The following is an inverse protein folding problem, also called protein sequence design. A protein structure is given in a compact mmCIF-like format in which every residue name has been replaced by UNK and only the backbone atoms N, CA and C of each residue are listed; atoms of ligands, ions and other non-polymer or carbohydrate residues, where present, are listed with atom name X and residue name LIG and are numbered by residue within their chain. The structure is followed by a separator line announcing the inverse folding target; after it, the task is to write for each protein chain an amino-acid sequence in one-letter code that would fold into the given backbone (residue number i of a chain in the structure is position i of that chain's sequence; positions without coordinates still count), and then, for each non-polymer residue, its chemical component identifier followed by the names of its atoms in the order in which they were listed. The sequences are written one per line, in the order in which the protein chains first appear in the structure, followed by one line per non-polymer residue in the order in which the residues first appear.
data_IF_654864204677
#
_entry.id   IF_654864204677
#
_cell.length_a   1.000
_cell.length_b   1.000
_cell.length_c   1.000
_cell.angle_alpha   90.00
_cell.angle_beta   90.00
_cell.angle_gamma   90.00
#
_symmetry.space_group_name_H-M   'P 1'
#
loop_
_entity.id
_entity.type
_entity.pdbx_description
1 polymer ?
#
# COMPACT_ATOMS: atom_id res chain seq x y z
N UNK A 1 13.99 13.11 14.91
CA UNK A 1 13.28 11.58 14.26
C UNK A 1 12.99 11.68 13.01
N UNK A 2 13.25 10.76 12.69
CA UNK A 2 13.42 10.28 11.14
C UNK A 2 11.73 10.33 10.83
N UNK A 3 10.94 11.15 9.79
CA UNK A 3 9.74 10.80 9.55
C UNK A 3 9.82 9.96 8.67
N UNK A 4 9.04 8.65 8.46
CA UNK A 4 8.47 7.75 7.76
C UNK A 4 7.07 7.70 7.06
N UNK A 5 7.32 7.73 5.39
CA UNK A 5 6.37 7.95 5.01
C UNK A 5 5.33 6.43 5.08
N UNK A 6 6.01 5.00 4.78
CA UNK A 6 5.55 3.64 5.07
C UNK A 6 6.49 3.25 5.18
N UNK A 7 6.40 1.58 6.11
CA UNK A 7 7.29 0.52 6.35
C UNK A 7 6.68 -0.72 5.67
N UNK A 8 7.95 -1.33 4.94
CA UNK A 8 7.13 -2.98 4.57
C UNK A 8 8.29 -4.14 4.46
N UNK A 9 8.31 -5.35 4.49
CA UNK A 9 8.95 -6.44 4.63
C UNK A 9 10.45 -5.70 3.59
N UNK A 10 11.35 -6.00 4.22
CA UNK A 10 12.91 -5.65 3.24
C UNK A 10 12.83 -6.91 2.47
N UNK A 11 13.93 -7.07 1.23
CA UNK A 11 14.17 -7.87 0.50
C UNK A 11 14.59 -9.34 1.10
N UNK A 12 15.23 -8.84 2.18
CA UNK A 12 15.51 -10.13 3.72
C UNK A 12 14.52 -10.62 4.27
N UNK A 13 14.27 -12.13 4.38
CA UNK A 13 13.11 -12.14 5.02
C UNK A 13 13.04 -12.08 6.85
N UNK A 14 14.00 -11.61 6.96
CA UNK A 14 14.00 -10.81 8.42
C UNK A 14 14.45 -10.07 8.30
N UNK A 15 14.48 -8.53 6.87
CA UNK A 15 14.72 -6.75 7.69
C UNK A 15 13.32 -6.55 7.04
N UNK A 16 13.23 -5.31 7.62
CA UNK A 16 11.90 -4.34 7.38
C UNK A 16 12.55 -3.30 6.73
N UNK A 17 12.31 -2.56 5.77
CA UNK A 17 12.29 -1.30 4.76
C UNK A 17 11.31 -0.73 5.47
N UNK A 18 12.06 1.12 5.98
CA UNK A 18 11.34 2.07 6.49
C UNK A 18 11.27 3.31 5.35
N UNK A 19 10.55 3.50 4.64
CA UNK A 19 10.72 4.34 4.02
C UNK A 19 10.52 6.15 4.10
N UNK A 20 11.39 6.63 4.25
CA UNK A 20 11.82 8.07 4.29
C UNK A 20 11.33 9.22 3.47
N UNK A 21 11.64 8.69 2.01
CA UNK A 21 10.97 9.35 1.03
C UNK A 21 10.87 8.31 -0.10
N UNK A 22 10.51 8.67 -1.61
CA UNK A 22 10.46 8.32 -2.57
C UNK A 22 11.89 8.01 -3.07
N UNK A 23 13.24 8.27 -2.67
CA UNK A 23 14.42 7.68 -3.08
C UNK A 23 15.07 7.33 -2.16
N UNK A 24 14.77 7.47 -0.38
CA UNK A 24 15.17 7.28 0.00
C UNK A 24 14.80 6.66 1.51
N UNK A 25 15.41 4.99 1.96
CA UNK A 25 15.20 4.61 2.91
C UNK A 25 15.70 4.13 4.10
N UNK A 26 15.31 3.32 5.20
CA UNK A 26 16.15 2.52 5.95
C UNK A 26 15.88 1.19 6.14
N UNK A 27 16.54 0.12 6.21
CA UNK A 27 17.07 -1.44 6.18
C UNK A 27 17.22 -1.55 7.98
N UNK A 28 16.61 -2.21 8.61
CA UNK A 28 16.52 -2.48 9.68
C UNK A 28 16.64 -4.38 9.59
N UNK A 29 17.70 -5.23 9.72
CA UNK A 29 18.23 -6.15 9.58
C UNK A 29 18.64 -6.87 10.44
N UNK A 30 18.82 -8.41 11.28
CA UNK A 30 19.19 -8.69 12.39
C UNK A 30 18.49 -8.50 13.83
N UNK A 31 19.10 -8.51 15.12
CA UNK A 31 18.27 -8.32 16.08
C UNK A 31 17.33 -9.12 16.27
N UNK A 32 16.22 -8.90 16.87
CA UNK A 32 14.52 -9.27 17.25
C UNK A 32 13.55 -8.55 16.26
N UNK A 33 12.23 -8.91 16.22
CA UNK A 33 11.51 -8.60 15.61
C UNK A 33 10.98 -7.22 16.34
N UNK A 34 10.54 -7.39 17.31
CA UNK A 34 10.44 -6.29 17.97
C UNK A 34 10.88 -4.95 17.97
N UNK A 35 12.67 -4.69 17.64
CA UNK A 35 13.57 -3.81 17.13
C UNK A 35 13.31 -3.69 15.79
N UNK A 36 13.76 -4.86 14.99
CA UNK A 36 12.63 -4.47 13.25
C UNK A 36 11.56 -3.78 13.20
N UNK A 37 10.54 -4.17 14.09
CA UNK A 37 9.38 -3.65 13.55
C UNK A 37 8.72 -2.20 14.53
N UNK A 38 9.73 -1.52 15.45
CA UNK A 38 9.40 -0.65 16.21
C UNK A 38 7.82 -0.90 17.02
N UNK A 39 8.07 -2.55 17.37
CA UNK A 39 6.52 -3.34 17.98
C UNK A 39 7.14 -3.62 19.08
N UNK A 40 7.30 -2.95 20.57
CA UNK A 40 7.32 -3.90 21.53
C UNK A 40 6.10 -5.28 21.80
N UNK A 41 5.11 -4.75 21.59
CA UNK A 41 4.43 -5.97 21.92
C UNK A 41 4.17 -6.87 20.87
N UNK A 42 4.38 -6.89 19.55
CA UNK A 42 4.20 -7.37 18.34
C UNK A 42 3.21 -7.38 18.12
N UNK A 43 2.63 -6.57 18.31
CA UNK A 43 0.97 -6.22 18.02
C UNK A 43 0.86 -6.47 16.63
N UNK A 44 -0.39 -7.02 16.05
CA UNK A 44 -0.60 -7.52 14.59
C UNK A 44 -1.64 -5.91 14.12
N UNK A 45 -1.33 -5.73 12.52
CA UNK A 45 -1.48 -4.45 12.02
C UNK A 45 -3.19 -4.55 12.13
N UNK A 46 -3.67 -3.60 13.02
CA UNK A 46 -5.47 -3.61 12.86
C UNK A 46 -5.64 -2.02 13.73
N UNK A 47 -7.16 -1.90 14.18
CA UNK A 47 -7.51 -0.50 13.94
C UNK A 47 -6.57 0.02 15.00
N UNK A 48 -6.47 -0.49 16.62
CA UNK A 48 -5.46 0.34 17.03
C UNK A 48 -4.46 0.14 17.56
N UNK A 49 -3.69 -0.26 16.23
CA UNK A 49 -2.47 -0.50 15.47
C UNK A 49 -2.37 1.46 14.63
N UNK A 50 -3.59 0.96 13.72
CA UNK A 50 -3.29 2.32 12.72
C UNK A 50 -3.90 3.39 13.57
N UNK A 51 -4.34 3.52 14.73
CA UNK A 51 -5.02 4.54 14.96
C UNK A 51 -3.62 5.08 15.98
N UNK A 52 -2.91 4.55 16.19
CA UNK A 52 -1.77 4.82 16.99
C UNK A 52 -0.38 5.36 15.86
N UNK A 53 -0.72 5.50 14.21
CA UNK A 53 0.26 5.56 13.70
C UNK A 53 1.06 4.65 13.22
N UNK A 54 0.73 3.44 13.60
CA UNK A 54 1.22 2.41 12.04
C UNK A 54 1.39 2.85 10.85
N UNK A 55 2.50 2.59 10.52
CA UNK A 55 2.91 2.87 9.22
C UNK A 55 2.64 1.92 8.00
N UNK A 56 2.31 0.10 8.54
CA UNK A 56 2.67 -0.68 7.63
C UNK A 56 2.52 -2.23 8.15
N UNK A 57 3.03 -3.57 7.78
CA UNK A 57 2.94 -4.10 8.34
C UNK A 57 3.94 -5.09 7.73
N UNK A 58 4.34 -6.15 8.35
CA UNK A 58 5.43 -7.47 7.69
C UNK A 58 5.48 -8.53 8.84
N UNK A 59 4.59 -9.70 8.32
CA UNK A 59 4.61 -10.72 8.70
C UNK A 59 3.46 -10.99 9.63
N UNK A 60 2.52 -10.21 9.37
CA UNK A 60 1.43 -10.24 10.26
C UNK A 60 1.36 -8.86 11.50
N UNK A 61 2.43 -8.78 11.90
CA UNK A 61 2.42 -7.61 12.89
C UNK A 61 3.13 -6.20 12.47
N UNK A 62 2.34 -5.51 12.99
CA UNK A 62 1.96 -3.99 12.77
C UNK A 62 3.76 -3.36 13.11
N UNK A 63 3.85 -2.23 12.00
CA UNK A 63 5.39 -1.49 11.85
C UNK A 63 5.30 -0.68 12.18
N UNK A 64 5.74 0.18 13.32
CA UNK A 64 5.76 1.78 14.18
C UNK A 64 6.67 2.54 13.76
N UNK A 65 6.43 3.86 13.37
CA UNK A 65 7.25 4.86 13.26
C UNK A 65 8.34 4.85 13.93
N UNK A 66 8.01 4.67 15.33
CA UNK A 66 8.97 4.52 16.48
C UNK A 66 8.36 3.77 17.73
N UNK A 67 9.35 3.75 18.78
CA UNK A 67 9.11 2.53 20.03
C UNK A 67 7.34 3.22 20.72
N UNK A 68 7.13 4.50 21.03
CA UNK A 68 6.25 4.94 21.38
C UNK A 68 4.90 5.12 20.80
N UNK A 69 5.10 4.96 19.75
CA UNK A 69 3.82 4.68 19.04
C UNK A 69 3.59 3.15 18.99
N UNK A 70 4.12 2.66 19.15
CA UNK A 70 3.87 1.37 19.12
C UNK A 70 3.34 0.83 21.09
N UNK A 71 4.34 1.57 22.13
CA UNK A 71 3.32 1.58 23.38
C UNK A 71 2.22 2.44 23.22
N UNK A 72 1.74 3.22 23.00
CA UNK A 72 0.46 3.73 22.85
C UNK A 72 -0.56 2.97 22.22
N UNK A 73 -0.17 2.37 21.17
CA UNK A 73 -1.26 1.69 20.37
C UNK A 73 -1.68 -0.08 21.21
N UNK A 74 -0.52 -0.35 22.36
CA UNK A 74 -0.86 -1.56 23.03
C UNK A 74 -1.63 -0.59 24.05
N UNK A 75 -1.56 0.61 24.78
CA UNK A 75 -1.95 0.26 25.83
C UNK A 75 -3.64 0.82 24.96
N UNK A 76 -3.82 1.14 24.05
CA UNK A 76 -5.16 1.71 22.92
C UNK A 76 -5.72 -0.12 22.70
N UNK A 77 -4.94 -0.94 22.49
CA UNK A 77 -5.43 -2.17 22.42
C UNK A 77 -5.88 -3.02 23.71
N UNK A 78 -5.42 -2.38 24.69
CA UNK A 78 -5.71 -3.28 26.19
C UNK A 78 -7.04 -2.69 26.66
N UNK A 79 -7.29 -1.66 26.36
CA UNK A 79 -8.31 -0.64 26.40
C UNK A 79 -9.88 -1.14 25.88
N UNK A 80 -9.53 -2.13 24.70
CA UNK A 80 -10.64 -2.74 23.53
C UNK A 80 -11.69 -3.08 24.68
N UNK A 81 -13.00 -3.05 24.37
CA UNK A 81 -14.06 -3.92 25.00
C UNK A 81 -14.11 -5.14 25.27
N UNK A 82 -13.32 -6.25 24.27
CA UNK A 82 -13.32 -7.73 24.71
C UNK A 82 -12.26 -7.79 25.62
N UNK A 83 -11.60 -6.75 25.85
CA UNK A 83 -10.79 -7.02 27.59
C UNK A 83 -11.17 -6.61 29.08
N UNK A 84 -12.43 -6.13 28.78
CA UNK A 84 -12.93 -5.06 30.05
C UNK A 84 -13.15 -6.02 30.87
N UNK A 85 -12.62 -6.43 32.31
CA UNK A 85 -12.80 -7.31 33.40
C UNK A 85 -12.01 -8.42 33.39
N UNK A 86 -11.10 -8.24 32.36
CA UNK A 86 -9.63 -9.47 32.22
C UNK A 86 -8.78 -9.20 33.00
N UNK A 87 -8.39 -10.16 33.98
CA UNK A 87 -7.38 -10.09 34.47
C UNK A 87 -6.32 -9.82 34.19
N UNK A 88 -5.32 -10.03 35.29
CA UNK A 88 -3.17 -9.90 35.27
C UNK A 88 -2.85 -11.08 34.18
N UNK A 89 -3.84 -12.31 34.56
CA UNK A 89 -2.97 -13.65 33.93
C UNK A 89 -3.76 -13.80 32.86
N UNK A 90 -4.98 -13.41 32.54
CA UNK A 90 -5.80 -13.15 31.40
C UNK A 90 -4.67 -12.72 29.71
N UNK A 91 -4.55 -11.26 30.70
CA UNK A 91 -3.67 -10.56 29.83
C UNK A 91 -2.12 -10.97 29.20
N UNK A 92 -1.86 -11.83 30.33
CA UNK A 92 -0.64 -12.39 30.40
C UNK A 92 -0.43 -13.38 29.38
N UNK A 93 -0.97 -14.15 29.58
CA UNK A 93 -1.37 -15.35 28.25
C UNK A 93 -1.79 -15.19 26.82
N UNK A 94 -2.53 -13.81 27.02
CA UNK A 94 -2.48 -13.49 25.57
C UNK A 94 -1.83 -12.84 24.85
N UNK A 95 -0.99 -11.86 25.17
CA UNK A 95 0.01 -10.87 24.67
C UNK A 95 1.75 -11.71 24.83
N UNK A 96 1.78 -12.19 25.88
CA UNK A 96 3.28 -13.29 26.18
C UNK A 96 3.12 -14.17 26.91
N UNK A 97 2.12 -15.36 25.95
CA UNK A 97 1.74 -16.70 26.56
C UNK A 97 2.88 -17.58 27.10
N UNK A 98 4.39 -17.38 26.42
CA UNK A 98 5.11 -17.79 27.00
C UNK A 98 5.92 -17.65 28.60
N UNK A 99 5.02 -16.23 29.09
CA UNK A 99 5.65 -16.12 30.55
C UNK A 99 5.06 -16.60 31.31
N UNK A 100 5.62 -17.48 32.19
CA UNK A 100 5.46 -18.45 33.23
C UNK A 100 5.18 -18.01 34.47
N UNK A 101 4.21 -17.92 35.00
CA UNK A 101 4.56 -17.42 36.62
C UNK A 101 3.95 -18.43 37.44
N UNK A 102 5.08 -18.81 38.44
CA UNK A 102 4.53 -19.83 39.58
C UNK A 102 3.74 -20.19 39.88
N UNK A 103 3.02 -21.25 40.60
CA UNK A 103 1.55 -21.47 40.75
C UNK A 103 1.56 -20.41 42.28
N UNK A 104 0.54 -19.66 43.10
CA UNK A 104 0.69 -19.57 44.30
C UNK A 104 1.30 -21.15 45.27
N UNK A 105 1.86 -20.57 46.09
CA UNK A 105 2.21 -21.72 47.52
C UNK A 105 0.50 -21.67 48.04
N UNK A 106 0.77 -22.81 48.81
CA UNK A 106 -0.24 -23.26 49.29
C UNK A 106 -0.63 -23.58 50.80
N UNK A 107 -1.77 -23.37 51.10
CA UNK A 107 -2.00 -23.14 52.87
C UNK A 107 -2.29 -24.95 52.83
N UNK A 108 -1.58 -25.59 53.66
CA UNK A 108 -1.63 -26.90 54.12
C UNK A 108 -3.15 -27.08 55.01
N UNK A 109 -3.00 -26.36 55.95
CA UNK A 109 -4.15 -25.92 57.34
C UNK A 109 -5.39 -25.70 56.63
N UNK A 110 -5.70 -24.87 55.94
CA UNK A 110 -6.66 -24.45 54.84
C UNK A 110 -7.16 -24.96 53.87
N UNK A 111 -6.42 -25.90 53.50
CA UNK A 111 -6.50 -26.55 52.05
C UNK A 111 -6.59 -25.58 51.37
N UNK A 112 -6.69 -24.20 50.75
CA UNK A 112 -6.62 -23.42 49.80
C UNK A 112 -5.08 -22.44 49.43
N UNK A 113 -4.78 -21.64 47.91
CA UNK A 113 -3.93 -20.96 47.86
C UNK A 113 -4.01 -19.55 48.63
N UNK A 114 -2.62 -19.35 48.79
CA UNK A 114 -2.11 -18.26 49.62
C UNK A 114 -2.25 -17.69 48.44
N UNK A 115 -3.50 -15.79 48.43
CA UNK A 115 -3.47 -14.84 47.99
C UNK A 115 -2.86 -13.81 48.39
N UNK A 116 -2.65 -12.39 47.73
CA UNK A 116 -2.64 -12.55 46.37
C UNK A 116 -1.55 -13.55 45.74
N UNK A 117 -1.92 -13.86 44.15
CA UNK A 117 -1.08 -14.59 43.63
C UNK A 117 -0.06 -13.44 42.69
N UNK A 118 0.75 -12.85 43.68
CA UNK A 118 1.31 -12.06 42.36
C UNK A 118 2.45 -12.11 41.48
N UNK A 119 2.76 -11.49 40.32
CA UNK A 119 3.42 -12.06 39.13
C UNK A 119 4.35 -10.84 39.46
N UNK A 120 5.96 -11.86 39.59
CA UNK A 120 7.35 -11.37 40.38
C UNK A 120 7.52 -9.82 39.67
N UNK A 121 7.20 -9.37 38.71
CA UNK A 121 7.95 -8.29 38.22
C UNK A 121 6.95 -6.93 38.51
N UNK A 122 5.79 -7.58 37.83
CA UNK A 122 4.74 -6.18 38.65
C UNK A 122 3.86 -5.87 39.68
N UNK A 123 4.26 -7.07 40.42
CA UNK A 123 4.10 -6.95 41.72
C UNK A 123 2.27 -6.97 41.45
N UNK A 124 1.65 -7.00 40.60
CA UNK A 124 0.24 -7.22 40.73
C UNK A 124 -0.24 -8.45 40.39
N UNK A 125 -1.56 -8.70 41.18
CA UNK A 125 -2.28 -10.22 41.68
C UNK A 125 -2.81 -10.58 39.85
N UNK A 126 -2.39 -11.69 39.93
CA UNK A 126 -2.51 -12.97 38.75
C UNK A 126 -4.01 -12.63 38.61
N UNK A 127 -4.80 -12.64 39.91
CA UNK A 127 -6.68 -13.10 39.99
C UNK A 127 -7.18 -11.46 39.76
N UNK A 128 -6.59 -10.70 40.05
CA UNK A 128 -7.40 -9.50 40.02
C UNK A 128 -7.75 -8.92 38.75
N UNK A 129 -8.66 -7.82 38.41
CA UNK A 129 -9.36 -6.76 37.32
C UNK A 129 -7.98 -6.25 36.57
N UNK A 130 -7.53 -6.36 35.79
CA UNK A 130 -6.36 -5.33 35.42
C UNK A 130 -6.74 -3.81 35.19
N UNK A 131 -6.16 -3.08 36.06
CA UNK A 131 -6.26 -1.40 35.65
C UNK A 131 -5.39 -0.57 34.94
N UNK A 132 -4.04 -0.97 35.61
CA UNK A 132 -2.70 -0.42 35.33
C UNK A 132 -2.11 -1.10 34.17
N UNK A 133 -2.57 -0.71 32.72
CA UNK A 133 -2.04 -1.07 31.87
C UNK A 133 -0.34 -1.09 31.57
N UNK A 134 0.15 0.00 31.96
CA UNK A 134 1.78 0.47 31.89
C UNK A 134 2.43 -0.39 32.77
N UNK A 135 1.89 -1.06 33.71
CA UNK A 135 2.82 -2.15 34.08
C UNK A 135 3.11 -3.67 33.55
N UNK A 136 1.79 -3.63 32.94
CA UNK A 136 1.06 -4.91 31.54
C UNK A 136 2.81 -4.83 30.79
N UNK A 137 2.56 -3.36 30.05
CA UNK A 137 3.46 -2.65 28.70
C UNK A 137 4.95 -3.19 29.41
N UNK A 138 5.15 -2.67 30.17
CA UNK A 138 6.47 -2.80 31.17
C UNK A 138 7.00 -4.49 30.96
N UNK A 139 5.98 -5.39 31.59
CA UNK A 139 6.30 -6.82 31.70
C UNK A 139 6.64 -7.31 30.16
N UNK A 140 5.37 -7.04 29.11
CA UNK A 140 5.48 -7.27 27.88
C UNK A 140 6.65 -6.91 27.11
N UNK A 141 7.16 -5.54 27.79
CA UNK A 141 8.59 -5.16 26.31
C UNK A 141 9.84 -5.75 27.54
N UNK A 142 10.12 -6.00 29.16
CA UNK A 142 10.57 -7.28 29.53
C UNK A 142 11.17 -8.40 28.99
N UNK A 143 9.38 -8.94 28.61
CA UNK A 143 9.46 -10.81 28.42
C UNK A 143 9.90 -10.70 26.74
N UNK A 144 9.43 -9.94 25.82
CA UNK A 144 9.19 -10.03 24.53
C UNK A 144 10.81 -9.00 24.10
N UNK A 145 11.71 -8.08 24.91
CA UNK A 145 13.09 -7.43 24.93
C UNK A 145 13.30 -6.62 23.40
N UNK A 146 14.41 -6.02 23.65
CA UNK A 146 14.56 -4.95 22.37
C UNK A 146 16.22 -5.04 22.24
N UNK A 147 16.23 -6.18 21.30
CA UNK A 147 17.49 -7.10 20.85
C UNK A 147 17.61 -6.06 19.54
N UNK A 148 18.77 -4.73 19.49
CA UNK A 148 19.10 -3.85 18.12
C UNK A 148 19.72 -4.88 17.54
N UNK A 149 19.84 -4.46 16.26
CA UNK A 149 20.51 -5.34 14.97
C UNK A 149 20.66 -3.80 14.38
N UNK A 150 21.23 -4.02 13.14
CA UNK A 150 21.54 -3.50 11.78
C UNK A 150 20.81 -2.49 11.15
N UNK A 151 21.46 -0.97 11.55
CA UNK A 151 20.31 -0.03 10.39
C UNK A 151 21.40 0.46 9.13
N UNK A 152 20.62 -0.06 8.23
CA UNK A 152 21.36 0.53 6.70
C UNK A 152 20.48 1.69 6.00
N UNK A 153 21.17 2.67 5.52
CA UNK A 153 20.49 3.81 4.81
C UNK A 153 20.80 3.45 3.52
N UNK A 154 19.41 3.68 2.72
CA UNK A 154 19.69 3.35 1.19
C UNK A 154 18.70 4.03 0.79
N UNK A 155 19.56 4.57 -0.61
CA UNK A 155 19.30 5.66 -1.78
C UNK A 155 18.60 4.36 -2.97
N UNK A 156 17.15 4.06 -2.88
CA UNK A 156 16.61 3.88 -4.10
C UNK A 156 16.55 3.86 -5.44
N UNK A 157 17.10 3.44 -6.10
CA UNK A 157 17.61 3.40 -7.57
C UNK A 157 16.90 3.12 -8.38
N UNK A 158 16.52 4.60 -8.80
CA UNK A 158 15.57 4.49 -9.95
C UNK A 158 15.68 4.08 -11.65
N UNK A 159 17.00 3.93 -11.54
CA UNK A 159 17.94 3.50 -12.78
C UNK A 159 17.70 2.13 -13.16
N UNK A 160 18.26 0.97 -11.96
CA UNK A 160 18.36 0.09 -11.83
C UNK A 160 16.80 -0.93 -12.04
N UNK A 161 16.00 -0.15 -11.75
CA UNK A 161 14.56 -0.54 -12.01
C UNK A 161 13.97 0.60 -13.25
N UNK A 162 14.66 0.96 -14.25
CA UNK A 162 13.67 1.06 -15.50
C UNK A 162 12.91 -0.01 -15.39
N UNK A 163 11.52 0.16 -15.64
CA UNK A 163 10.80 -1.05 -15.51
C UNK A 163 11.32 -1.58 -17.14
N UNK A 164 11.69 -3.24 -17.23
CA UNK A 164 11.10 -3.49 -18.75
C UNK A 164 10.17 -3.51 -19.37
N UNK A 165 10.05 -1.74 -19.41
CA UNK A 165 8.99 -1.69 -20.49
C UNK A 165 8.58 -2.39 -21.98
N UNK A 166 8.62 -3.80 -21.65
CA UNK A 166 7.97 -4.56 -22.81
C UNK A 166 6.77 -4.98 -22.24
N UNK A 167 5.86 -4.32 -22.42
CA UNK A 167 4.35 -4.69 -22.72
C UNK A 167 3.21 -3.72 -21.81
N UNK A 168 3.46 -2.70 -21.37
CA UNK A 168 2.67 -1.60 -21.33
C UNK A 168 3.03 -0.47 -22.13
N UNK A 169 2.14 -0.65 -23.59
CA UNK A 169 2.46 0.76 -24.41
C UNK A 169 1.92 1.73 -23.99
N UNK A 170 3.05 2.45 -23.26
CA UNK A 170 2.87 3.95 -22.61
C UNK A 170 2.70 3.79 -21.25
N UNK A 171 3.13 4.96 -20.29
CA UNK A 171 3.75 5.39 -19.12
C UNK A 171 2.24 6.05 -18.10
N UNK A 172 1.43 4.76 -18.48
CA UNK A 172 -0.01 4.52 -18.06
C UNK A 172 0.28 4.50 -16.04
N UNK A 173 -1.00 5.28 -14.95
CA UNK A 173 -0.91 5.52 -13.92
C UNK A 173 -1.57 4.41 -13.83
N UNK A 174 -1.45 3.38 -12.62
CA UNK A 174 -2.22 3.05 -11.81
C UNK A 174 -2.75 3.03 -10.79
N UNK A 175 -4.51 3.20 -10.47
CA UNK A 175 -5.18 3.42 -9.85
C UNK A 175 -6.01 2.04 -8.96
N UNK A 176 -5.57 2.18 -7.73
CA UNK A 176 -6.29 1.02 -7.21
C UNK A 176 -5.41 -0.67 -7.66
N UNK A 177 -4.09 -0.51 -8.20
CA UNK A 177 -3.82 -1.78 -9.25
C UNK A 177 -3.94 -1.53 -10.78
N UNK A 178 -5.05 -0.87 -10.86
CA UNK A 178 -5.68 -1.01 -12.40
C UNK A 178 -5.44 0.33 -13.24
N UNK A 179 -4.81 0.10 -14.57
CA UNK A 179 -4.38 0.99 -15.53
C UNK A 179 -5.45 1.93 -15.54
N UNK A 180 -5.69 3.74 -15.37
CA UNK A 180 -6.24 4.60 -15.72
C UNK A 180 -6.95 4.91 -16.86
N UNK A 181 -7.82 4.96 -16.95
CA UNK A 181 -8.57 5.67 -18.55
C UNK A 181 -8.49 7.02 -18.86
N UNK A 182 -8.04 7.23 -20.07
CA UNK A 182 -7.51 8.32 -21.08
C UNK A 182 -8.03 7.88 -22.26
N UNK A 183 -7.44 9.27 -23.31
CA UNK A 183 -7.79 8.70 -24.82
C UNK A 183 -6.84 7.71 -25.68
N UNK A 184 -5.53 7.89 -25.19
CA UNK A 184 -4.86 6.65 -25.47
C UNK A 184 -4.44 5.69 -24.66
N UNK A 185 -5.26 5.59 -23.35
CA UNK A 185 -5.25 4.64 -22.95
C UNK A 185 -5.10 3.18 -23.26
N UNK A 186 -5.99 2.36 -24.34
CA UNK A 186 -6.10 1.27 -25.31
C UNK A 186 -7.07 0.43 -25.08
N UNK A 187 -7.64 1.47 -24.05
CA UNK A 187 -9.47 0.86 -23.78
C UNK A 187 -10.10 0.42 -24.84
N UNK A 188 -10.75 -0.90 -24.32
CA UNK A 188 -11.91 -1.19 -25.69
C UNK A 188 -13.32 -1.76 -24.87
N UNK A 189 -14.60 -1.32 -25.23
CA UNK A 189 -15.16 -2.02 -24.48
C UNK A 189 -15.98 -3.00 -25.82
N UNK A 190 -15.68 -4.03 -25.59
CA UNK A 190 -17.05 -5.04 -26.21
C UNK A 190 -18.25 -5.42 -25.62
N UNK A 191 -19.06 -5.41 -26.48
CA UNK A 191 -20.89 -5.43 -25.80
C UNK A 191 -21.49 -6.63 -26.95
N UNK A 192 -22.56 -6.69 -26.57
CA UNK A 192 -23.50 -7.49 -27.80
C UNK A 192 -24.89 -6.80 -27.19
N UNK A 193 -24.82 -6.31 -28.56
CA UNK A 193 -26.03 -5.27 -28.57
C UNK A 193 -27.71 -5.99 -29.46
N UNK A 194 -28.34 -5.34 -28.17
CA UNK A 194 -29.83 -6.44 -29.17
C UNK A 194 -30.44 -5.25 -29.96
N UNK A 195 -30.74 -5.17 -30.94
CA UNK A 195 -30.96 -4.11 -32.21
C UNK A 195 -32.51 -5.00 -32.86
N UNK A 196 -33.39 -3.97 -32.89
CA UNK A 196 -34.75 -4.52 -33.81
C UNK A 196 -33.97 -4.37 -35.55
N UNK A 197 -34.20 -5.49 -35.96
CA UNK A 197 -33.77 -5.81 -37.24
C UNK A 197 -34.81 -6.11 -38.27
N UNK A 198 -35.15 -5.74 -39.77
CA UNK A 198 -35.75 -5.94 -40.72
C UNK A 198 -35.52 -7.40 -41.47
N UNK A 199 -36.14 -8.51 -41.00
CA UNK A 199 -35.75 -9.68 -42.12
C UNK A 199 -37.24 -10.35 -42.81
N UNK A 200 -37.27 -9.91 -44.63
CA UNK A 200 -38.54 -10.25 -44.98
C UNK A 200 -39.31 -8.96 -44.37
N UNK A 201 -40.17 -9.43 -44.33
CA UNK A 201 -41.52 -8.78 -43.64
C UNK A 201 -41.79 -8.49 -42.14
N UNK A 202 -40.93 -8.96 -41.62
CA UNK A 202 -40.87 -8.96 -40.11
C UNK A 202 -39.67 -7.78 -39.38
N UNK A 203 -39.97 -7.57 -38.29
CA UNK A 203 -39.13 -7.14 -37.12
C UNK A 203 -38.66 -7.41 -36.22
N UNK A 204 -37.60 -8.25 -36.16
CA UNK A 204 -36.91 -9.04 -34.62
C UNK A 204 -35.80 -8.52 -34.02
N UNK A 205 -35.61 -8.72 -32.73
CA UNK A 205 -34.62 -8.62 -32.02
C UNK A 205 -33.45 -9.51 -32.60
N UNK A 206 -32.48 -8.84 -33.02
CA UNK A 206 -31.15 -9.92 -33.14
C UNK A 206 -30.21 -9.03 -31.98
N UNK A 207 -28.70 -9.80 -32.19
CA UNK A 207 -27.84 -9.48 -31.68
C UNK A 207 -26.62 -9.05 -31.96
N UNK A 208 -26.23 -7.65 -31.98
CA UNK A 208 -25.23 -7.55 -32.65
C UNK A 208 -23.58 -7.22 -31.75
N UNK A 209 -22.38 -7.71 -32.23
CA UNK A 209 -21.06 -7.17 -31.52
C UNK A 209 -21.21 -5.74 -31.85
N UNK A 210 -20.91 -5.10 -30.41
CA UNK A 210 -21.09 -3.50 -30.37
C UNK A 210 -19.18 -3.28 -29.54
N UNK A 211 -18.66 -2.30 -30.33
CA UNK A 211 -17.32 -2.29 -29.70
C UNK A 211 -17.59 -0.02 -29.79
N UNK A 212 -16.74 0.00 -28.69
CA UNK A 212 -16.77 1.28 -28.21
C UNK A 212 -15.07 1.62 -27.86
N UNK A 213 -14.20 2.59 -28.28
CA UNK A 213 -13.21 2.77 -27.96
C UNK A 213 -12.48 3.65 -26.99
N UNK A 214 -11.26 4.06 -25.70
CA UNK A 214 -10.55 5.03 -25.32
C UNK A 214 -10.50 5.91 -25.96
N UNK A 215 -10.10 5.89 -27.32
CA UNK A 215 -9.82 6.83 -28.51
C UNK A 215 -10.73 8.03 -28.44
N UNK A 216 -12.18 7.40 -28.41
CA UNK A 216 -13.21 7.96 -28.44
C UNK A 216 -13.59 8.81 -27.03
N UNK A 217 -12.95 8.68 -26.42
CA UNK A 217 -12.97 9.49 -24.58
C UNK A 217 -13.16 10.88 -24.71
N UNK A 218 -14.86 11.02 -24.23
CA UNK A 218 -15.34 12.43 -23.95
C UNK A 218 -15.79 12.80 -22.67
N UNK A 219 -16.25 14.25 -22.19
CA UNK A 219 -15.98 14.12 -21.29
C UNK A 219 -15.31 14.10 -20.04
N UNK A 220 -14.26 14.27 -20.41
CA UNK A 220 -12.92 14.18 -19.53
C UNK A 220 -12.48 14.90 -18.58
N UNK A 221 -11.39 14.81 -17.70
CA UNK A 221 -11.34 15.95 -16.89
C UNK A 221 -10.56 17.32 -17.19
N UNK A 222 -11.00 18.34 -16.89
CA UNK A 222 -10.09 19.49 -17.34
C UNK A 222 -8.56 19.93 -17.20
N UNK A 223 -8.39 19.41 -16.15
CA UNK A 223 -7.24 19.94 -15.06
C UNK A 223 -6.18 18.70 -15.08
N UNK A 224 -6.80 17.59 -14.92
CA UNK A 224 -5.93 16.32 -14.21
C UNK A 224 -5.08 15.67 -16.09
N UNK A 225 -4.25 15.36 -15.66
CA UNK A 225 -4.15 14.55 -17.40
C UNK A 225 -3.01 13.40 -16.94
N UNK A 226 -3.26 12.35 -17.64
CA UNK A 226 -2.71 11.26 -17.78
C UNK A 226 -1.80 11.25 -18.93
N UNK A 227 -0.74 10.90 -18.87
CA UNK A 227 0.20 11.15 -20.25
C UNK A 227 -0.45 12.09 -21.24
N UNK A 228 -0.34 13.30 -20.96
CA UNK A 228 -0.65 14.44 -21.32
C UNK A 228 -2.04 14.16 -21.97
N UNK A 229 -2.80 13.14 -21.81
CA UNK A 229 -4.07 13.25 -21.87
C UNK A 229 -5.02 13.61 -20.70
N UNK A 230 -6.31 14.64 -21.10
CA UNK A 230 -7.65 14.39 -20.04
C UNK A 230 -7.35 13.35 -19.28
N UNK A 231 -7.98 13.07 -18.00
CA UNK A 231 -8.16 11.78 -17.07
C UNK A 231 -9.51 11.71 -17.37
N UNK A 232 -10.34 10.08 -17.74
CA UNK A 232 -11.49 9.97 -17.49
C UNK A 232 -12.02 9.66 -15.93
N UNK A 233 -12.94 10.18 -15.52
CA UNK A 233 -14.11 9.63 -14.53
C UNK A 233 -15.05 9.33 -14.78
N UNK A 234 -16.01 8.95 -13.41
CA UNK A 234 -17.51 8.43 -13.56
C UNK A 234 -18.13 8.85 -14.42
N UNK A 235 -18.16 10.28 -15.14
CA UNK A 235 -18.94 11.38 -15.71
C UNK A 235 -18.79 11.37 -17.55
N UNK A 236 -17.23 10.45 -17.66
CA UNK A 236 -16.95 10.54 -19.03
C UNK A 236 -17.48 9.70 -19.74
N UNK A 237 -17.11 9.75 -21.15
CA UNK A 237 -17.82 8.37 -22.05
C UNK A 237 -17.15 8.23 -22.60
N UNK A 238 -16.86 7.17 -23.24
CA UNK A 238 -16.92 7.17 -25.56
C UNK A 238 -17.72 7.69 -25.90
N UNK A 239 -17.29 8.45 -26.80
CA UNK A 239 -18.40 9.14 -27.90
C UNK A 239 -19.69 8.18 -28.67
N UNK A 240 -18.79 7.56 -28.92
CA UNK A 240 -19.47 6.09 -30.26
C UNK A 240 -19.09 5.08 -29.85
N UNK A 241 -20.00 4.34 -30.46
CA UNK A 241 -19.73 2.67 -30.57
C UNK A 241 -20.06 2.35 -32.27
N UNK A 242 -19.71 1.23 -32.27
CA UNK A 242 -20.03 0.40 -33.56
C UNK A 242 -19.99 -0.88 -33.73
N UNK A 243 -20.68 -1.21 -34.82
CA UNK A 243 -20.82 -2.84 -35.06
C UNK A 243 -22.64 -3.20 -35.38
N UNK A 244 -22.93 -2.26 -34.34
CA UNK A 244 -25.20 -2.65 -34.15
C UNK A 244 -25.50 -1.85 -35.54
N UNK A 245 -24.94 -1.22 -36.63
CA UNK A 245 -25.74 -0.60 -37.76
C UNK A 245 -26.42 -1.47 -38.51
N UNK A 246 -26.22 -2.59 -38.68
CA UNK A 246 -26.91 -3.71 -39.53
C UNK A 246 -28.01 -3.84 -38.89
N UNK A 247 -28.86 -2.90 -37.68
CA UNK A 247 -29.91 -3.33 -36.78
C UNK A 247 -30.80 -2.21 -37.29
N UNK A 248 -31.48 -2.07 -38.29
CA UNK A 248 -31.85 -0.45 -39.15
C UNK A 248 -33.01 -0.64 -38.25
N UNK A 249 -33.93 -0.73 -37.17
CA UNK A 249 -34.93 -0.34 -36.51
C UNK A 249 -34.15 0.31 -35.03
N UNK A 250 -32.59 -0.43 -35.13
CA UNK A 250 -31.59 0.71 -33.97
C UNK A 250 -32.07 -0.29 -32.74
N UNK A 251 -31.62 0.12 -31.54
CA UNK A 251 -31.58 -1.03 -30.00
C UNK A 251 -32.95 -0.80 -29.53
N UNK A 252 -33.26 -2.13 -28.71
CA UNK A 252 -34.35 -2.55 -28.41
C UNK A 252 -34.95 -1.39 -26.56
N UNK A 253 -33.83 -1.46 -26.63
CA UNK A 253 -33.99 -0.31 -25.10
C UNK A 253 -33.20 1.52 -25.28
N UNK A 254 -32.60 1.88 -26.25
CA UNK A 254 -32.49 2.89 -26.52
C UNK A 254 -32.59 3.44 -27.85
N UNK A 255 -33.41 2.57 -28.71
CA UNK A 255 -33.66 3.50 -30.08
C UNK A 255 -32.58 4.26 -30.61
N UNK A 256 -31.80 4.15 -30.48
CA UNK A 256 -30.13 4.24 -31.19
C UNK A 256 -29.20 3.28 -32.01
N UNK A 257 -28.34 3.45 -32.98
CA UNK A 257 -27.21 2.74 -33.08
C UNK A 257 -25.78 3.63 -32.70
N UNK A 258 -24.36 2.94 -32.80
CA UNK A 258 -23.46 3.75 -32.65
C UNK A 258 -23.45 4.94 -31.00
N UNK A 259 -24.37 4.60 -30.68
CA UNK A 259 -24.18 6.20 -29.42
C UNK A 259 -23.11 5.66 -28.36
N UNK A 260 -23.34 6.56 -27.70
CA UNK A 260 -22.04 6.55 -26.84
C UNK A 260 -21.60 5.47 -26.12
N UNK A 261 -21.03 4.95 -25.27
CA UNK A 261 -20.72 4.19 -24.10
C UNK A 261 -20.34 4.72 -22.82
N UNK A 262 -21.01 4.32 -21.48
CA UNK A 262 -20.45 4.94 -20.31
C UNK A 262 -20.35 4.17 -19.19
N UNK A 263 -19.73 4.57 -18.16
CA UNK A 263 -19.12 4.42 -17.00
C UNK A 263 -20.49 3.99 -16.18
N UNK A 264 -20.33 2.43 -15.48
CA UNK A 264 -21.15 2.61 -14.64
C UNK A 264 -20.47 2.61 -13.28
N UNK A 265 -19.32 1.78 -13.26
CA UNK A 265 -18.72 1.47 -11.62
C UNK A 265 -17.26 2.20 -12.28
N UNK A 266 -16.51 3.00 -10.88
CA UNK A 266 -15.31 3.30 -10.66
C UNK A 266 -14.60 3.00 -9.55
N UNK A 267 -13.13 3.54 -9.15
CA UNK A 267 -12.53 3.55 -7.87
C UNK A 267 -13.59 4.16 -6.78
N UNK A 268 -13.27 3.72 -5.82
CA UNK A 268 -13.90 3.84 -4.42
C UNK A 268 -13.57 4.82 -3.17
N UNK A 269 -11.77 5.30 -3.79
CA UNK A 269 -11.32 5.88 -3.04
C UNK A 269 -10.27 7.14 -3.50
N UNK A 270 -10.10 7.33 -5.08
CA UNK A 270 -9.31 7.67 -5.85
C UNK A 270 -10.23 8.51 -6.66
N UNK A 271 -10.21 9.85 -6.77
CA UNK A 271 -10.79 10.86 -7.52
C UNK A 271 -10.32 11.61 -7.96
N UNK A 272 -10.73 12.13 -9.44
CA UNK A 272 -10.33 13.00 -10.35
C UNK A 272 -11.81 13.89 -10.66
N UNK A 273 -11.28 15.18 -10.02
CA UNK A 273 -11.93 16.39 -10.33
C UNK A 273 -13.17 16.45 -9.17
N UNK A 274 -12.64 15.80 -7.93
CA UNK A 274 -14.15 15.63 -7.36
C UNK A 274 -15.07 14.26 -7.50
N UNK A 275 -14.56 13.31 -8.88
CA UNK A 275 -15.54 12.63 -8.99
C UNK A 275 -14.77 11.37 -9.29
N UNK A 276 -14.99 9.91 -9.05
CA UNK A 276 -14.63 9.07 -8.96
C UNK A 276 -14.03 8.68 -10.12
N UNK A 277 -12.89 8.35 -9.96
CA UNK A 277 -11.89 7.92 -11.16
C UNK A 277 -12.14 6.26 -12.08
N UNK A 278 -12.47 6.56 -12.95
CA UNK A 278 -12.60 4.92 -13.90
C UNK A 278 -11.22 4.51 -14.41
N UNK A 279 -11.10 3.35 -14.12
CA UNK A 279 -10.32 2.11 -14.35
C UNK A 279 -10.25 1.38 -15.35
N UNK A 280 -9.19 0.07 -15.91
CA UNK A 280 -9.38 -1.46 -16.31
C UNK A 280 -10.52 -1.89 -15.39
N UNK A 281 -11.24 -2.80 -16.63
CA UNK A 281 -11.94 -3.42 -15.83
C UNK A 281 -13.24 -2.80 -14.88
N UNK A 282 -13.64 -1.61 -15.37
CA UNK A 282 -14.97 -0.62 -14.56
C UNK A 282 -15.95 -0.91 -15.32
N UNK A 283 -16.87 -1.33 -15.16
CA UNK A 283 -18.19 -2.05 -16.03
C UNK A 283 -18.31 -0.32 -16.96
N UNK A 284 -18.62 -0.78 -18.29
CA UNK A 284 -19.46 -0.02 -18.93
C UNK A 284 -20.69 0.02 -19.27
N UNK A 285 -21.69 0.10 -19.73
CA UNK A 285 -22.78 0.16 -21.24
C UNK A 285 -22.61 0.84 -22.09
N UNK A 286 -23.00 0.34 -23.81
CA UNK A 286 -22.73 0.87 -24.73
C UNK A 286 -24.25 1.48 -25.32
N UNK A 287 -23.93 2.35 -26.38
CA UNK A 287 -25.14 2.63 -27.24
C UNK A 287 -26.66 3.59 -26.61
N UNK A 288 -25.83 4.07 -25.64
CA UNK A 288 -26.65 4.45 -24.79
C UNK A 288 -27.65 4.01 -23.93
N UNK A 289 -26.52 2.79 -23.78
CA UNK A 289 -27.23 2.01 -22.55
C UNK A 289 -28.13 1.09 -22.96
N UNK A 290 -27.90 0.38 -24.30
CA UNK A 290 -28.35 -0.61 -25.23
C UNK A 290 -28.06 -2.33 -24.32
N UNK A 291 -26.76 -1.71 -24.21
CA UNK A 291 -26.14 -3.34 -23.90
C UNK A 291 -26.37 -3.65 -22.63
N UNK A 292 -25.82 -5.13 -22.07
CA UNK A 292 -25.22 -5.47 -20.81
C UNK A 292 -24.27 -4.69 -20.16
N UNK A 293 -23.98 -4.45 -19.07
CA UNK A 293 -22.93 -4.17 -18.54
C UNK A 293 -21.89 -4.85 -18.75
N UNK A 294 -20.32 -4.59 -19.73
CA UNK A 294 -19.66 -5.17 -19.78
C UNK A 294 -17.97 -4.58 -19.19
N UNK A 295 -16.74 -5.24 -18.65
CA UNK A 295 -16.24 -4.49 -17.98
C UNK A 295 -15.43 -3.85 -19.41
N UNK A 296 -14.80 -2.78 -19.27
CA UNK A 296 -13.37 -2.11 -20.02
C UNK A 296 -12.38 -3.32 -20.17
N UNK A 297 -11.94 -3.27 -21.35
CA UNK A 297 -10.93 -4.23 -21.36
C UNK A 297 -9.95 -3.25 -21.33
N UNK A 298 -8.44 -3.05 -21.03
CA UNK A 298 -7.56 -2.22 -21.38
C UNK A 298 -5.74 -2.92 -21.02
N UNK A 299 -5.08 -2.54 -21.92
CA UNK A 299 -3.55 -3.05 -21.14
C UNK A 299 -3.43 -3.00 -19.67
N UNK A 300 -2.93 -4.03 -18.95
CA UNK A 300 -2.88 -3.83 -17.73
C UNK A 300 -1.32 -3.33 -17.20
N UNK A 301 -1.47 -3.04 -16.17
CA UNK A 301 0.24 -2.79 -15.40
C UNK A 301 0.79 -3.43 -14.28
N UNK A 302 1.44 -3.95 -14.77
CA UNK A 302 2.36 -4.64 -13.49
C UNK A 302 1.86 -3.69 -12.43
N UNK A 303 1.62 -4.70 -11.20
CA UNK A 303 1.03 -4.23 -10.08
C UNK A 303 2.68 -3.78 -9.41
N UNK A 304 2.38 -2.89 -8.39
CA UNK A 304 3.48 -1.94 -8.19
C UNK A 304 3.98 -3.33 -7.27
N UNK A 305 5.42 -3.78 -7.73
CA UNK A 305 5.60 -4.99 -6.50
C UNK A 305 6.63 -3.95 -5.67
N UNK A 306 6.97 -4.42 -4.49
CA UNK A 306 7.78 -4.12 -3.31
C UNK A 306 9.08 -3.62 -3.91
N UNK A 307 9.73 -2.57 -3.82
CA UNK A 307 10.98 -2.48 -3.96
C UNK A 307 11.58 -3.61 -3.52
N UNK A 308 12.79 -4.35 -4.44
CA UNK A 308 13.75 -5.23 -4.30
C UNK A 308 14.89 -4.04 -4.11
N UNK A 309 15.33 -4.28 -3.10
CA UNK A 309 16.77 -3.70 -2.59
C UNK A 309 17.75 -4.79 -3.06
N UNK A 310 18.83 -4.56 -4.16
CA UNK A 310 20.07 -5.21 -4.02
C UNK A 310 20.97 -4.37 -3.32
N UNK A 311 21.77 -5.22 -2.03
CA UNK A 311 22.97 -5.20 -1.84
C UNK A 311 23.94 -4.21 -1.88
N UNK A 312 24.86 -3.15 -1.89
CA UNK A 312 25.48 -2.00 -2.37
C UNK A 312 26.24 -2.87 -2.04
N UNK A 313 27.48 -3.04 -2.83
CA UNK A 313 28.99 -3.63 -2.35
C UNK A 313 29.14 -1.95 -1.36
N UNK A 314 30.61 -2.25 -0.54
CA UNK A 314 30.31 -1.21 0.18
C UNK A 314 31.62 -0.11 0.06
N UNK A 315 30.92 0.73 0.23
CA UNK A 315 32.04 2.08 -0.56
C UNK A 315 33.59 2.04 -0.67
N UNK A 316 34.23 1.54 -1.49
CA UNK A 316 35.89 1.98 -1.50
C UNK A 316 36.42 3.46 -1.02
N UNK A 317 36.76 3.29 0.33
CA UNK A 317 37.05 4.79 1.14
C UNK A 317 37.57 5.41 0.21
N UNK A 318 36.79 6.79 -0.11
CA UNK A 318 37.41 7.78 -1.20
C UNK A 318 37.94 8.78 -0.09
N UNK A 319 38.64 8.01 0.89
CA UNK A 319 39.88 9.28 1.51
C UNK A 319 41.34 9.38 1.05
N UNK A 320 41.06 9.73 -0.30
CA UNK A 320 41.77 10.53 -1.40
C UNK A 320 41.81 11.68 -0.93
N UNK A 321 42.67 12.76 -0.87
CA UNK A 321 41.75 13.85 -1.20
C UNK A 321 41.95 14.13 -2.59
N UNK A 322 40.96 15.08 -3.11
CA UNK A 322 40.94 15.26 -4.74
C UNK A 322 42.32 15.68 -4.84
N UNK A 323 43.01 15.49 -5.59
CA UNK A 323 44.27 15.99 -6.15
C UNK A 323 43.25 17.02 -7.69
N UNK A 324 43.13 18.20 -7.40
CA UNK A 324 42.98 19.25 -8.38
C UNK A 324 44.31 19.36 -9.76
N UNK A 325 44.24 18.54 -10.53
CA UNK A 325 45.80 19.01 -11.61
C UNK A 325 45.28 20.26 -11.94
N UNK A 326 45.73 21.31 -11.72
CA UNK A 326 45.57 21.88 -12.22
C UNK A 326 47.25 22.48 -13.44
N UNK A 327 46.65 22.61 -14.33
CA UNK A 327 47.46 22.03 -15.91
C UNK A 327 47.61 23.80 -16.01
N UNK A 328 48.35 24.88 -15.51
CA UNK A 328 48.26 26.43 -15.81
C UNK A 328 49.51 26.50 -17.02
N UNK A 329 49.49 26.49 -18.20
CA UNK A 329 50.34 26.59 -19.16
C UNK A 329 50.79 28.05 -19.41
N UNK A 330 51.88 27.97 -18.18
CA UNK A 330 53.16 29.53 -18.30
C UNK A 330 54.09 28.90 -17.80
N UNK A 331 55.25 29.25 -18.46
CA UNK A 331 56.72 29.39 -18.01
C UNK A 331 57.22 29.97 -16.84
N UNK A 332 56.80 29.64 -15.94
CA UNK A 332 56.87 29.97 -14.59
C UNK A 332 56.58 29.21 -13.04
N UNK A 333 58.29 28.61 -13.24
CA UNK A 333 57.79 27.96 -12.08
C UNK A 333 57.84 28.53 -10.23
N UNK A 334 56.65 28.19 -9.72
CA UNK A 334 56.16 28.63 -7.91
C UNK A 334 56.43 27.27 -6.89
N UNK A 335 57.32 27.89 -6.07
CA UNK A 335 57.42 26.93 -4.88
C UNK A 335 56.61 26.61 -3.94
N UNK A 336 57.02 25.35 -3.76
CA UNK A 336 55.81 24.53 -2.64
C UNK A 336 55.74 25.28 -1.54
N UNK A 337 54.64 26.25 -1.13
CA UNK A 337 54.46 26.67 0.20
C UNK A 337 52.83 26.93 -0.09
N UNK A 338 51.95 26.02 0.42
CA UNK A 338 50.54 25.84 0.96
C UNK A 338 49.47 26.68 0.54
N UNK A 339 48.27 26.42 0.06
CA UNK A 339 47.18 26.78 0.48
C UNK A 339 46.04 26.14 0.40
N UNK A 340 45.97 25.59 2.10
CA UNK A 340 44.75 24.56 2.08
C UNK A 340 43.61 25.92 2.44
N UNK A 341 42.39 25.67 2.05
CA UNK A 341 41.39 26.18 2.10
C UNK A 341 40.25 25.28 2.24
N UNK A 342 39.75 25.30 3.61
CA UNK A 342 38.54 24.37 4.12
C UNK A 342 37.51 24.59 4.14
#
# INVERSE_FOLDING_TARGET
MTNYINAHLGSDPQSIQYDIDQLTAEVRSGGNQAWRHNNVALLPFNISSRQAGGIGMANGVAIFPDKESSQQAFLNECQRPKYVGDTLGQMINRFIPEHIVEPPQWDEEKSEPILPWLEPVTGLDMNAKLTNYEALLTLVEEHIGWQMGSVENIEKDQQSQAPNVSTVTGNNVLINGKTAVHQDSGGALQTVDVCLTTIGKSVIPIAYPNLAQSSDAASTASSVKINGNPACHIKSNFSKSTGDQPGDKKGVASGTTEGKAEFITSSLDVFIEGKPAVRQGDLMVSNNKNTPPAPLMQPGGPLPQGLEIAPKDPIKDKNKPNQIAIKASGDEKLDDDSMLIG
#
